data_IF_750129357733
#
_entry.id   IF_750129357733
#
_cell.length_a   1.000
_cell.length_b   1.000
_cell.length_c   1.000
_cell.angle_alpha   90.00
_cell.angle_beta   90.00
_cell.angle_gamma   90.00
#
_symmetry.space_group_name_H-M   'P 1'
#
loop_
_entity.id
_entity.type
_entity.pdbx_description
1 polymer ?
#
# COMPACT_ATOMS: atom_id res chain seq x y z
N UNK A 5 10.87 14.10 12.27
CA UNK A 5 11.27 12.83 11.71
C UNK A 5 10.04 12.02 11.31
N UNK A 6 9.11 12.69 10.67
CA UNK A 6 7.85 12.09 10.27
C UNK A 6 7.89 11.64 8.83
N UNK A 7 8.49 10.49 8.61
CA UNK A 7 8.45 9.83 7.31
C UNK A 7 7.94 8.41 7.48
N UNK A 8 8.43 7.75 8.54
CA UNK A 8 8.02 6.40 8.89
C UNK A 8 6.51 6.31 9.07
N UNK A 9 5.91 7.43 9.45
CA UNK A 9 4.49 7.50 9.69
C UNK A 9 3.74 7.93 8.44
N UNK A 10 3.99 9.16 8.03
CA UNK A 10 3.26 9.78 6.94
C UNK A 10 3.45 9.10 5.58
N UNK A 11 4.68 8.71 5.25
CA UNK A 11 4.92 8.06 3.96
C UNK A 11 4.21 6.71 3.94
N UNK A 12 4.17 6.06 5.09
CA UNK A 12 3.43 4.82 5.24
C UNK A 12 1.93 5.11 5.23
N UNK A 13 1.54 6.09 6.03
CA UNK A 13 0.14 6.50 6.14
C UNK A 13 -0.44 6.85 4.77
N UNK A 14 0.29 7.65 4.01
CA UNK A 14 -0.09 7.99 2.66
C UNK A 14 -0.22 6.74 1.82
N UNK A 15 0.80 5.89 1.87
CA UNK A 15 0.81 4.64 1.12
C UNK A 15 -0.38 3.77 1.52
N UNK A 16 -0.71 3.80 2.80
CA UNK A 16 -1.82 3.07 3.31
C UNK A 16 -3.12 3.59 2.71
N UNK A 17 -3.14 4.88 2.36
CA UNK A 17 -4.25 5.39 1.59
C UNK A 17 -4.14 4.89 0.18
N UNK A 18 -2.92 4.87 -0.35
CA UNK A 18 -2.74 4.43 -1.72
C UNK A 18 -3.40 3.07 -1.92
N UNK A 19 -3.15 2.18 -0.97
CA UNK A 19 -3.84 0.90 -0.92
C UNK A 19 -5.35 1.09 -0.84
N UNK A 20 -5.81 1.94 0.08
CA UNK A 20 -7.25 2.14 0.25
C UNK A 20 -7.86 2.87 -0.94
N UNK A 21 -7.01 3.55 -1.72
CA UNK A 21 -7.46 4.33 -2.82
C UNK A 21 -7.62 3.44 -4.06
N UNK A 22 -6.89 2.35 -4.07
CA UNK A 22 -6.99 1.38 -5.15
C UNK A 22 -7.78 0.16 -4.68
N UNK A 23 -7.21 -0.53 -3.70
CA UNK A 23 -7.81 -1.70 -3.10
C UNK A 23 -8.98 -1.31 -2.17
N UNK A 24 -10.20 -1.52 -2.65
CA UNK A 24 -11.39 -1.24 -1.88
C UNK A 24 -11.95 -2.49 -1.23
N UNK A 25 -12.40 -3.41 -2.08
CA UNK A 25 -13.09 -4.63 -1.65
C UNK A 25 -12.13 -5.78 -1.32
N UNK A 26 -10.84 -5.47 -1.27
CA UNK A 26 -9.75 -6.43 -1.01
C UNK A 26 -9.62 -7.52 -2.09
N UNK A 27 -10.59 -7.62 -2.98
CA UNK A 27 -10.65 -8.74 -3.93
C UNK A 27 -9.55 -8.61 -4.97
N UNK A 28 -8.81 -7.52 -4.88
CA UNK A 28 -7.67 -7.27 -5.75
C UNK A 28 -6.53 -8.25 -5.49
N UNK A 29 -5.48 -8.12 -6.27
CA UNK A 29 -4.28 -8.91 -6.09
C UNK A 29 -3.08 -7.98 -6.10
N UNK A 30 -2.26 -8.07 -5.05
CA UNK A 30 -1.14 -7.14 -4.80
C UNK A 30 -0.39 -6.72 -6.06
N UNK A 31 0.04 -7.67 -6.86
CA UNK A 31 0.87 -7.38 -8.00
C UNK A 31 0.17 -6.41 -8.95
N UNK A 32 -1.04 -6.77 -9.35
CA UNK A 32 -1.86 -5.91 -10.18
C UNK A 32 -2.11 -4.54 -9.55
N UNK A 33 -2.28 -4.47 -8.23
CA UNK A 33 -2.52 -3.20 -7.58
C UNK A 33 -1.23 -2.40 -7.44
N UNK A 34 -0.09 -3.09 -7.40
CA UNK A 34 1.20 -2.41 -7.40
C UNK A 34 1.54 -1.92 -8.82
N UNK A 35 1.01 -2.62 -9.84
CA UNK A 35 1.03 -2.14 -11.19
C UNK A 35 0.41 -0.76 -11.25
N UNK A 36 -0.80 -0.72 -10.78
CA UNK A 36 -1.53 0.51 -10.55
C UNK A 36 -0.72 1.51 -9.73
N UNK A 37 -0.54 1.16 -8.47
CA UNK A 37 0.16 1.98 -7.47
C UNK A 37 1.53 2.52 -7.93
N UNK A 38 2.26 1.75 -8.74
CA UNK A 38 3.64 2.14 -9.12
C UNK A 38 3.65 3.44 -9.92
N UNK A 39 2.52 3.77 -10.49
CA UNK A 39 2.36 5.03 -11.22
C UNK A 39 2.14 6.21 -10.26
N UNK A 40 2.49 5.98 -9.00
CA UNK A 40 2.34 6.98 -7.97
C UNK A 40 3.60 7.02 -7.09
N UNK A 41 4.19 8.21 -6.95
CA UNK A 41 5.38 8.45 -6.11
C UNK A 41 5.17 7.99 -4.71
N UNK A 42 3.92 7.98 -4.33
CA UNK A 42 3.49 7.47 -3.05
C UNK A 42 3.98 6.05 -2.82
N UNK A 43 3.52 5.14 -3.66
CA UNK A 43 3.91 3.74 -3.57
C UNK A 43 5.42 3.61 -3.73
N UNK A 44 5.98 4.36 -4.67
CA UNK A 44 7.42 4.33 -4.93
C UNK A 44 8.19 4.65 -3.67
N UNK A 45 7.96 5.85 -3.16
CA UNK A 45 8.65 6.35 -1.97
C UNK A 45 8.65 5.34 -0.83
N UNK A 46 7.48 4.82 -0.51
CA UNK A 46 7.35 3.85 0.57
C UNK A 46 8.13 2.58 0.27
N UNK A 47 8.04 2.12 -0.96
CA UNK A 47 8.71 0.90 -1.34
C UNK A 47 10.22 1.13 -1.42
N UNK A 48 10.59 2.37 -1.63
CA UNK A 48 11.97 2.79 -1.67
C UNK A 48 12.58 2.75 -0.27
N UNK A 49 11.87 3.34 0.68
CA UNK A 49 12.28 3.34 2.07
C UNK A 49 12.23 1.94 2.65
N UNK A 50 11.01 1.40 2.71
CA UNK A 50 10.78 0.13 3.38
C UNK A 50 11.05 -1.07 2.49
N UNK A 51 10.17 -1.33 1.54
CA UNK A 51 10.34 -2.48 0.66
C UNK A 51 9.04 -2.88 -0.01
N UNK A 52 9.15 -3.62 -1.11
CA UNK A 52 8.00 -4.02 -1.88
C UNK A 52 7.20 -5.11 -1.18
N UNK A 53 7.89 -6.02 -0.50
CA UNK A 53 7.24 -7.13 0.18
C UNK A 53 6.56 -6.66 1.45
N UNK A 54 7.15 -5.66 2.07
CA UNK A 54 6.55 -4.99 3.22
C UNK A 54 5.37 -4.13 2.79
N UNK A 55 5.44 -3.58 1.59
CA UNK A 55 4.31 -2.87 1.01
C UNK A 55 3.22 -3.89 0.63
N UNK A 56 3.66 -5.05 0.15
CA UNK A 56 2.78 -6.18 -0.02
C UNK A 56 2.13 -6.52 1.31
N UNK A 57 2.96 -6.81 2.28
CA UNK A 57 2.54 -7.04 3.65
C UNK A 57 1.59 -5.94 4.15
N UNK A 58 1.89 -4.70 3.79
CA UNK A 58 1.05 -3.57 4.13
C UNK A 58 -0.30 -3.66 3.39
N UNK A 59 -0.22 -3.99 2.10
CA UNK A 59 -1.41 -4.30 1.31
C UNK A 59 -2.23 -5.39 1.99
N UNK A 60 -1.56 -6.49 2.33
CA UNK A 60 -2.19 -7.64 3.02
C UNK A 60 -2.98 -7.20 4.24
N UNK A 61 -2.32 -6.43 5.10
CA UNK A 61 -2.94 -5.87 6.29
C UNK A 61 -4.25 -5.20 5.98
N UNK A 62 -4.16 -4.12 5.21
CA UNK A 62 -5.34 -3.38 4.78
C UNK A 62 -6.36 -4.31 4.19
N UNK A 63 -5.90 -5.26 3.38
CA UNK A 63 -6.77 -6.28 2.84
C UNK A 63 -7.57 -6.94 3.94
N UNK A 64 -6.87 -7.35 4.99
CA UNK A 64 -7.50 -8.04 6.10
C UNK A 64 -8.52 -7.11 6.70
N UNK A 65 -8.13 -5.87 6.85
CA UNK A 65 -8.99 -4.87 7.41
C UNK A 65 -10.25 -4.64 6.59
N UNK A 66 -10.04 -4.60 5.28
CA UNK A 66 -11.12 -4.63 4.29
C UNK A 66 -11.99 -5.85 4.50
N UNK A 67 -11.31 -6.96 4.67
CA UNK A 67 -11.92 -8.24 4.91
C UNK A 67 -12.77 -8.23 6.18
N UNK A 68 -12.16 -7.76 7.25
CA UNK A 68 -12.71 -7.81 8.57
C UNK A 68 -11.80 -7.10 9.55
N UNK A 69 -12.09 -5.85 9.83
CA UNK A 69 -11.26 -5.09 10.74
C UNK A 69 -11.65 -5.42 12.19
#
# INVERSE_FOLDING_TARGET
>A
GAMGSQQIATAKDKYEWLVSRIVKNHNENWLSVSRKMQASPEYQDYVYLEGTQKAKKLFLQHIHRLKHE
#
